data_IF_291357665395
#
_entry.id   IF_291357665395
#
_cell.length_a   1.000
_cell.length_b   1.000
_cell.length_c   1.000
_cell.angle_alpha   90.00
_cell.angle_beta   90.00
_cell.angle_gamma   90.00
#
_symmetry.space_group_name_H-M   'P 1'
#
loop_
_entity.id
_entity.type
_entity.pdbx_description
1 polymer ?
#
# COMPACT_ATOMS: atom_id res chain seq x y z
N UNK A 1 -1.88 -34.20 6.35
CA UNK A 1 -2.67 -33.53 5.00
C UNK A 1 -2.68 -33.95 3.96
N UNK A 2 -3.58 -34.19 3.10
CA UNK A 2 -3.27 -34.57 1.79
C UNK A 2 -2.72 -34.09 0.91
N UNK A 3 -1.57 -34.84 0.06
CA UNK A 3 -1.11 -33.80 -1.16
C UNK A 3 -1.84 -33.62 -2.44
N UNK A 4 -2.80 -34.25 -2.32
CA UNK A 4 -3.79 -34.75 -3.50
C UNK A 4 -4.57 -33.36 -3.78
N UNK A 5 -4.80 -32.65 -2.40
CA UNK A 5 -5.68 -31.44 -2.47
C UNK A 5 -5.14 -30.21 -2.54
N UNK A 6 -4.16 -30.27 -2.25
CA UNK A 6 -3.05 -29.19 -2.83
C UNK A 6 -2.59 -29.05 -4.04
N UNK A 7 -3.03 -30.00 -5.16
CA UNK A 7 -2.85 -29.57 -6.74
C UNK A 7 -3.75 -28.94 -6.94
N UNK A 8 -5.45 -29.35 -6.29
CA UNK A 8 -6.32 -28.89 -7.24
C UNK A 8 -6.72 -27.46 -6.73
N UNK A 9 -6.11 -26.95 -6.03
CA UNK A 9 -6.31 -25.32 -5.29
C UNK A 9 -5.51 -24.43 -6.46
N UNK A 10 -5.07 -24.94 -6.90
CA UNK A 10 -4.14 -24.34 -8.31
C UNK A 10 -3.86 -24.30 -9.98
N UNK A 11 -4.80 -25.49 -10.18
CA UNK A 11 -4.96 -25.98 -11.05
C UNK A 11 -5.98 -24.36 -11.90
N UNK A 12 -5.14 -24.57 -13.14
CA UNK A 12 -6.16 -23.43 -14.02
C UNK A 12 -5.58 -21.79 -13.73
N UNK A 13 -4.75 -21.61 -12.60
CA UNK A 13 -4.12 -20.45 -12.17
C UNK A 13 -2.91 -19.88 -13.06
N UNK A 14 -2.37 -20.65 -13.27
CA UNK A 14 -0.83 -20.39 -14.32
C UNK A 14 -0.73 -19.76 -15.42
N UNK A 15 -1.58 -19.20 -15.96
CA UNK A 15 -2.24 -17.62 -16.84
C UNK A 15 -1.91 -16.57 -15.40
N UNK A 16 -2.17 -16.44 -14.51
CA UNK A 16 -1.93 -15.48 -13.94
C UNK A 16 -0.05 -15.08 -12.70
N UNK A 17 0.53 -16.11 -13.12
CA UNK A 17 2.02 -16.16 -12.78
C UNK A 17 2.76 -14.88 -13.26
N UNK A 18 3.56 -14.43 -12.69
CA UNK A 18 4.15 -13.02 -12.65
C UNK A 18 5.82 -13.56 -12.88
N UNK A 19 6.38 -12.89 -14.20
CA UNK A 19 7.94 -13.25 -13.97
C UNK A 19 8.08 -14.70 -13.70
N UNK A 20 7.37 -15.35 -14.34
CA UNK A 20 7.54 -17.39 -13.97
C UNK A 20 8.13 -17.91 -14.83
N UNK A 21 9.55 -17.51 -15.24
CA UNK A 21 10.28 -18.14 -16.18
C UNK A 21 11.28 -19.49 -15.42
N UNK A 22 11.80 -20.81 -15.73
CA UNK A 22 12.16 -22.03 -15.30
C UNK A 22 13.77 -21.55 -14.65
N UNK A 23 14.40 -20.58 -15.33
CA UNK A 23 15.72 -19.92 -14.96
C UNK A 23 15.32 -19.20 -13.23
N UNK A 24 13.93 -18.46 -13.82
CA UNK A 24 13.73 -17.50 -12.42
C UNK A 24 13.20 -18.63 -10.76
N UNK A 25 12.39 -19.91 -11.37
CA UNK A 25 12.22 -20.67 -10.50
C UNK A 25 13.49 -21.44 -9.51
N UNK A 26 14.22 -21.76 -10.81
CA UNK A 26 15.60 -22.51 -10.04
C UNK A 26 16.32 -21.46 -9.41
N UNK A 27 16.60 -20.83 -9.58
CA UNK A 27 17.36 -19.81 -8.67
C UNK A 27 16.28 -19.27 -7.67
N UNK A 28 15.21 -18.94 -7.63
CA UNK A 28 14.48 -18.68 -6.58
C UNK A 28 14.25 -19.69 -5.56
N UNK A 29 14.07 -21.24 -5.63
CA UNK A 29 14.48 -22.42 -5.05
C UNK A 29 15.87 -22.88 -4.82
N UNK A 30 16.55 -22.45 -5.02
CA UNK A 30 18.21 -22.18 -4.92
C UNK A 30 18.43 -21.70 -3.67
N UNK A 31 18.02 -20.26 -3.86
CA UNK A 31 18.26 -19.49 -2.70
C UNK A 31 17.52 -19.72 -1.77
N UNK A 32 16.45 -19.67 -1.66
CA UNK A 32 15.57 -20.08 -0.54
C UNK A 32 15.98 -21.00 0.22
N UNK A 33 15.89 -22.92 -0.10
CA UNK A 33 16.70 -23.42 0.21
C UNK A 33 18.14 -23.12 1.23
N UNK A 34 19.17 -22.33 0.30
CA UNK A 34 20.49 -22.02 1.02
C UNK A 34 20.18 -21.19 2.37
N UNK A 35 19.41 -20.00 1.98
CA UNK A 35 19.43 -18.93 3.31
C UNK A 35 18.38 -19.42 4.21
N UNK A 36 17.57 -20.64 3.49
CA UNK A 36 16.59 -21.13 5.09
C UNK A 36 17.80 -21.69 6.14
N UNK A 37 18.62 -22.09 5.42
CA UNK A 37 19.56 -22.93 6.33
C UNK A 37 20.19 -22.20 7.80
N UNK A 38 20.52 -20.66 7.38
CA UNK A 38 21.12 -19.78 8.08
C UNK A 38 20.29 -18.67 8.98
N UNK A 39 18.61 -19.20 8.12
CA UNK A 39 17.72 -17.93 9.09
C UNK A 39 16.42 -18.85 8.99
N UNK A 40 15.95 -18.90 10.54
CA UNK A 40 14.55 -19.38 10.73
C UNK A 40 13.61 -18.19 10.87
N UNK A 41 12.53 -18.23 10.01
CA UNK A 41 11.91 -17.51 9.80
C UNK A 41 10.14 -18.16 10.19
N UNK A 42 9.74 -17.71 10.86
CA UNK A 42 8.03 -18.39 11.48
C UNK A 42 7.18 -17.90 10.66
N UNK A 43 7.53 -17.10 9.47
CA UNK A 43 6.17 -16.96 8.40
C UNK A 43 6.32 -16.91 7.34
N UNK A 44 4.96 -16.80 6.70
CA UNK A 44 4.71 -17.35 5.24
C UNK A 44 5.65 -16.42 3.83
N UNK A 45 6.21 -15.96 4.45
CA UNK A 45 6.94 -14.46 3.84
C UNK A 45 9.07 -14.65 4.09
N UNK A 46 9.65 -14.96 2.93
CA UNK A 46 10.92 -15.37 3.55
C UNK A 46 12.03 -14.45 2.47
N UNK A 47 12.55 -13.86 3.09
CA UNK A 47 13.15 -12.42 2.26
C UNK A 47 14.51 -13.29 1.60
N UNK A 48 14.82 -13.13 0.56
CA UNK A 48 15.97 -13.95 -0.19
C UNK A 48 16.95 -12.45 -0.44
N UNK A 49 16.34 -11.48 -0.60
CA UNK A 49 17.25 -9.80 -0.56
C UNK A 49 16.79 -8.63 0.09
N UNK A 50 16.87 -7.61 0.13
CA UNK A 50 16.73 -6.88 0.54
C UNK A 50 15.90 -5.80 0.16
N UNK A 51 15.65 -6.53 -1.31
CA UNK A 51 14.48 -6.04 -2.13
C UNK A 51 12.97 -6.86 -2.67
N UNK A 52 13.61 -7.97 -2.10
CA UNK A 52 12.89 -9.55 -2.91
C UNK A 52 12.30 -10.67 -1.83
N UNK A 53 11.40 -10.62 -1.42
CA UNK A 53 11.15 -11.52 -0.43
C UNK A 53 9.80 -12.87 -0.96
N UNK A 54 10.17 -13.84 -1.07
CA UNK A 54 9.39 -15.05 -1.53
C UNK A 54 8.05 -15.63 -0.25
N UNK A 55 7.26 -15.18 -1.14
CA UNK A 55 5.61 -15.87 0.09
C UNK A 55 5.76 -17.39 -0.60
N UNK A 56 6.09 -17.72 0.59
CA UNK A 56 6.00 -19.65 0.58
C UNK A 56 5.18 -20.52 1.79
N UNK A 57 4.67 -21.73 1.02
CA UNK A 57 4.08 -22.20 2.24
C UNK A 57 2.69 -23.10 1.18
N UNK A 58 1.58 -23.50 2.14
CA UNK A 58 0.40 -23.82 1.66
C UNK A 58 -0.30 -23.26 1.00
N UNK A 59 -0.58 -22.21 2.05
CA UNK A 59 -1.39 -20.54 1.96
C UNK A 59 -0.92 -19.61 0.78
N UNK A 60 -0.13 -19.84 -0.56
CA UNK A 60 0.23 -18.77 -1.15
C UNK A 60 -0.51 -19.11 -2.59
N UNK A 61 -0.82 -18.03 -2.99
CA UNK A 61 -1.73 -18.06 -4.46
C UNK A 61 -1.25 -16.66 -5.02
N UNK A 62 -0.98 -17.19 -6.95
CA UNK A 62 -1.03 -16.29 -8.07
C UNK A 62 -1.87 -15.18 -7.73
N UNK A 63 -3.46 -15.11 -7.63
CA UNK A 63 -4.23 -14.67 -7.82
C UNK A 63 -4.26 -13.06 -6.88
N UNK A 64 -3.63 -13.22 -5.88
CA UNK A 64 -2.98 -12.29 -4.80
C UNK A 64 -2.17 -11.25 -5.99
N UNK A 65 -1.50 -11.58 -6.24
CA UNK A 65 -0.13 -10.64 -7.21
C UNK A 65 -0.89 -10.14 -8.55
N UNK A 66 -1.99 -11.18 -8.99
CA UNK A 66 -2.60 -10.81 -10.33
C UNK A 66 -3.55 -9.54 -10.07
N UNK A 67 -4.57 -10.05 -9.11
CA UNK A 67 -5.12 -9.07 -8.65
C UNK A 67 -4.79 -7.40 -8.99
N UNK A 68 -3.32 -7.29 -7.35
CA UNK A 68 -2.64 -6.21 -7.42
C UNK A 68 -2.07 -5.46 -8.60
N UNK A 69 -1.50 -6.48 -9.45
CA UNK A 69 -1.06 -6.09 -11.30
C UNK A 69 -2.14 -5.19 -11.95
N UNK A 70 -3.26 -6.16 -11.78
CA UNK A 70 -4.69 -5.54 -12.78
C UNK A 70 -5.02 -4.12 -12.23
N UNK A 71 -4.58 -3.75 -10.85
CA UNK A 71 -4.94 -2.72 -10.46
C UNK A 71 -3.71 -1.52 -10.78
N UNK A 72 -2.86 -1.79 -10.62
CA UNK A 72 -1.44 -1.08 -11.04
C UNK A 72 -1.62 -0.82 -12.66
N UNK A 73 -2.07 -1.92 -13.68
CA UNK A 73 -2.23 -1.69 -14.91
C UNK A 73 -3.36 -0.41 -15.38
N UNK A 74 -4.30 -0.31 -14.67
CA UNK A 74 -4.89 0.55 -14.83
C UNK A 74 -4.74 1.96 -15.04
N UNK A 75 -5.21 2.69 -16.04
CA UNK A 75 -3.96 3.96 -16.53
C UNK A 75 -5.62 5.04 -16.36
N UNK A 76 -5.08 6.48 -15.02
CA UNK A 76 -6.14 6.96 -15.31
C UNK A 76 -6.85 7.77 -17.05
N UNK A 77 -7.67 8.03 -16.44
CA UNK A 77 -8.76 8.62 -18.03
C UNK A 77 -8.04 9.82 -18.22
N UNK A 78 -7.88 10.74 -19.18
CA UNK A 78 -7.22 12.48 -19.33
C UNK A 78 -7.51 13.31 -18.56
N UNK A 79 -6.93 14.27 -17.80
CA UNK A 79 -7.34 14.81 -17.03
C UNK A 79 -7.72 14.25 -15.42
N UNK A 80 -8.06 12.75 -15.16
CA UNK A 80 -7.96 12.37 -13.76
C UNK A 80 -7.03 13.02 -12.93
N UNK A 81 -7.49 13.51 -11.61
CA UNK A 81 -6.63 14.06 -10.52
C UNK A 81 -7.33 12.65 -9.62
N UNK A 82 -7.09 13.54 -7.75
CA UNK A 82 -7.45 12.54 -6.81
C UNK A 82 -9.10 12.58 -6.56
N UNK A 83 -9.34 11.69 -7.03
CA UNK A 83 -11.07 11.60 -7.56
C UNK A 83 -11.29 9.80 -7.28
N UNK A 84 -12.94 9.65 -6.97
CA UNK A 84 -13.36 8.13 -7.12
C UNK A 84 -13.37 8.03 -8.22
N UNK A 85 -13.91 6.09 -8.33
CA UNK A 85 -13.48 5.52 -9.38
C UNK A 85 -14.72 5.87 -10.80
N UNK A 86 -15.34 6.91 -10.24
CA UNK A 86 -16.36 7.58 -11.23
C UNK A 86 -16.50 9.20 -11.33
N UNK A 87 -15.15 9.80 -10.93
CA UNK A 87 -14.91 10.84 -10.96
C UNK A 87 -15.31 11.74 -10.02
N UNK A 88 -15.76 11.31 -8.70
CA UNK A 88 -16.56 12.23 -7.68
C UNK A 88 -15.60 12.15 -6.67
N UNK A 89 -16.49 12.52 -5.36
CA UNK A 89 -15.87 12.83 -4.02
C UNK A 89 -15.49 11.23 -3.36
N UNK A 90 -14.70 11.48 -2.36
CA UNK A 90 -13.60 10.67 -1.78
C UNK A 90 -14.10 10.25 -0.04
N UNK A 91 -14.03 9.45 0.60
CA UNK A 91 -14.19 9.24 1.59
C UNK A 91 -12.90 8.56 2.12
N UNK A 92 -12.44 8.77 3.27
CA UNK A 92 -11.21 8.06 4.21
C UNK A 92 -11.17 8.66 5.53
N UNK A 93 -11.69 6.96 6.35
CA UNK A 93 -12.32 7.18 7.71
C UNK A 93 -10.76 7.84 8.66
N UNK A 94 -9.70 7.23 7.91
CA UNK A 94 -8.20 7.85 8.52
C UNK A 94 -8.29 9.42 8.77
N UNK A 95 -8.91 10.21 7.89
CA UNK A 95 -8.23 11.27 8.07
C UNK A 95 -9.27 12.23 9.31
N UNK A 96 -9.17 12.69 10.36
CA UNK A 96 -10.00 13.16 11.31
C UNK A 96 -10.86 14.39 11.37
N UNK A 97 -10.15 15.22 10.34
CA UNK A 97 -11.38 16.01 9.78
C UNK A 97 -12.02 15.85 8.65
N UNK A 98 -12.33 14.64 8.31
CA UNK A 98 -12.75 14.50 7.37
C UNK A 98 -14.54 14.11 7.98
N UNK A 99 -15.34 15.32 7.81
CA UNK A 99 -17.30 14.48 8.56
C UNK A 99 -17.89 14.32 6.94
N UNK A 100 -17.60 14.18 5.95
CA UNK A 100 -18.49 13.71 5.21
C UNK A 100 -17.64 13.32 3.43
N UNK A 101 -17.14 13.95 2.90
CA UNK A 101 -16.36 13.75 1.91
C UNK A 101 -15.54 14.56 1.63
N UNK A 102 -14.14 14.59 0.43
CA UNK A 102 -13.58 15.73 -0.31
C UNK A 102 -13.43 15.17 -1.39
N UNK A 103 -12.61 16.22 -2.22
CA UNK A 103 -12.32 16.46 -3.45
C UNK A 103 -14.08 16.55 -4.43
N UNK A 104 -13.49 16.07 -5.52
CA UNK A 104 -12.68 15.72 -6.20
C UNK A 104 -11.32 16.65 -6.95
N UNK A 105 -10.01 16.18 -6.28
CA UNK A 105 -8.61 17.10 -6.85
C UNK A 105 -7.90 17.40 -7.83
N UNK A 106 -8.24 18.54 -8.58
CA UNK A 106 -7.45 18.58 -10.15
C UNK A 106 -6.03 17.80 -9.36
N UNK A 107 -5.55 18.15 -8.94
CA UNK A 107 -3.82 18.05 -8.70
C UNK A 107 -3.63 16.72 -7.43
N UNK A 108 -2.85 16.35 -6.94
CA UNK A 108 -2.02 15.81 -5.97
C UNK A 108 -1.79 16.93 -5.09
N UNK A 109 -1.16 17.68 -5.85
CA UNK A 109 -0.71 18.84 -4.78
C UNK A 109 -1.87 19.72 -3.58
N UNK A 110 -3.28 19.84 -4.96
CA UNK A 110 -4.17 20.36 -4.19
C UNK A 110 -4.96 19.09 -3.19
N UNK A 111 -4.79 18.45 -3.38
CA UNK A 111 -4.92 17.53 -2.23
C UNK A 111 -4.28 17.26 -0.87
N UNK A 112 -3.02 17.46 -1.54
CA UNK A 112 -1.68 17.20 -0.34
C UNK A 112 -2.22 18.63 0.78
N UNK A 113 -2.17 19.97 -0.03
CA UNK A 113 -2.86 20.68 0.66
C UNK A 113 -4.05 20.96 1.34
N UNK A 114 -5.26 20.42 0.81
CA UNK A 114 -6.55 20.04 1.70
C UNK A 114 -5.96 19.25 2.89
N UNK A 115 -5.55 18.16 2.78
CA UNK A 115 -4.98 17.16 3.73
C UNK A 115 -4.25 17.84 5.59
N UNK A 116 -3.54 18.86 4.97
CA UNK A 116 -3.07 20.28 5.52
C UNK A 116 -3.68 20.95 6.01
N UNK A 117 -5.17 21.21 5.53
CA UNK A 117 -5.78 22.54 6.19
C UNK A 117 -5.35 23.59 5.67
N UNK A 118 -4.88 23.53 4.53
CA UNK A 118 -4.36 24.81 3.98
C UNK A 118 -2.64 25.20 4.82
N UNK A 119 -2.55 24.59 5.49
CA UNK A 119 -1.13 24.88 6.02
C UNK A 119 0.29 25.02 5.03
N UNK A 120 0.86 25.78 5.16
CA UNK A 120 1.69 26.06 3.78
C UNK A 120 3.21 26.37 4.99
N UNK A 121 4.29 26.20 4.09
CA UNK A 121 5.52 27.45 4.64
C UNK A 121 5.97 28.31 5.30
N UNK A 122 4.88 28.99 4.35
CA UNK A 122 4.64 30.29 5.27
C UNK A 122 3.68 30.65 6.47
N UNK A 123 3.28 29.94 6.64
CA UNK A 123 2.83 29.52 8.20
C UNK A 123 3.29 29.18 9.15
N UNK A 124 4.43 28.47 8.56
CA UNK A 124 5.39 27.98 9.92
C UNK A 124 5.89 28.83 10.71
N UNK A 125 6.41 30.06 9.46
CA UNK A 125 7.70 30.61 9.76
C UNK A 125 7.04 32.02 11.35
N UNK A 126 5.88 31.50 11.74
CA UNK A 126 5.13 32.54 13.10
C UNK A 126 5.03 31.54 14.59
N UNK A 127 5.44 30.28 13.94
CA UNK A 127 5.26 29.10 15.05
C UNK A 127 6.47 28.50 15.98
N UNK A 128 6.55 28.76 17.29
CA UNK A 128 7.64 28.08 18.42
C UNK A 128 7.59 26.36 18.19
N UNK A 129 9.43 26.19 18.16
CA UNK A 129 9.39 24.94 17.54
C UNK A 129 9.90 24.24 19.07
N UNK A 130 9.43 24.53 20.44
CA UNK A 130 10.28 23.15 21.54
C UNK A 130 10.41 22.67 21.62
N UNK A 131 10.05 21.75 20.77
CA UNK A 131 9.79 20.43 20.61
C UNK A 131 10.58 19.69 18.90
N UNK A 132 11.56 20.44 18.34
CA UNK A 132 12.40 20.58 17.14
C UNK A 132 11.28 19.87 16.01
N UNK A 133 10.38 19.88 16.48
CA UNK A 133 9.19 19.44 15.43
C UNK A 133 8.75 20.27 13.72
N UNK A 134 9.26 21.39 13.90
CA UNK A 134 9.23 22.13 12.76
C UNK A 134 9.93 21.79 10.96
N UNK A 135 10.86 21.12 11.78
CA UNK A 135 11.73 20.53 10.40
C UNK A 135 11.15 19.53 10.15
N UNK A 136 10.72 18.30 10.67
CA UNK A 136 9.82 17.50 10.03
C UNK A 136 8.35 17.52 9.43
N UNK A 137 7.94 18.86 9.42
CA UNK A 137 6.67 19.19 9.09
C UNK A 137 7.28 20.08 7.84
N UNK A 138 8.48 20.56 7.83
CA UNK A 138 9.06 21.44 6.44
C UNK A 138 9.10 20.33 5.28
N UNK A 139 9.90 19.27 6.00
CA UNK A 139 10.53 18.52 4.58
C UNK A 139 9.07 17.61 4.39
N UNK A 140 8.15 17.52 5.26
CA UNK A 140 6.72 16.84 4.41
C UNK A 140 5.92 17.95 3.55
N UNK A 141 5.77 19.28 4.10
CA UNK A 141 5.43 20.32 3.08
C UNK A 141 6.45 20.14 2.12
N UNK A 142 7.62 20.06 1.64
CA UNK A 142 8.45 20.57 0.70
C UNK A 142 7.84 18.96 -0.26
N UNK A 143 8.06 18.10 0.37
CA UNK A 143 7.57 16.42 -0.46
C UNK A 143 6.30 16.94 -1.01
N UNK A 144 5.19 17.04 -0.33
CA UNK A 144 4.09 17.59 -0.66
C UNK A 144 3.63 18.30 -2.14
N UNK A 145 4.39 19.24 -1.67
CA UNK A 145 4.49 20.51 -2.63
C UNK A 145 4.86 19.97 -3.92
N UNK A 146 5.91 19.27 -3.87
CA UNK A 146 6.84 18.72 -5.12
C UNK A 146 6.28 18.55 -6.54
N UNK A 147 6.73 17.93 -7.68
CA UNK A 147 6.25 16.96 -8.29
C UNK A 147 5.66 15.79 -8.24
N UNK A 148 4.29 15.56 -8.65
CA UNK A 148 4.04 13.71 -8.48
C UNK A 148 3.84 13.24 -9.70
N UNK A 149 3.79 12.45 -9.97
CA UNK A 149 3.13 11.52 -11.10
C UNK A 149 1.75 12.01 -10.91
N UNK A 150 1.23 10.74 -12.15
CA UNK A 150 -0.18 11.06 -12.32
C UNK A 150 -0.86 10.12 -11.33
N UNK A 151 -2.28 10.28 -10.66
CA UNK A 151 -2.50 9.03 -9.97
C UNK A 151 -2.74 7.67 -10.25
N UNK A 152 -2.92 7.15 -9.28
CA UNK A 152 -3.39 5.45 -9.47
C UNK A 152 -4.03 4.91 -8.51
N UNK A 153 -4.98 4.16 -9.34
CA UNK A 153 -6.32 3.74 -8.62
C UNK A 153 -5.51 2.56 -7.62
N UNK A 154 -6.44 2.91 -6.28
CA UNK A 154 -6.02 2.49 -5.32
C UNK A 154 -7.58 1.58 -4.47
N UNK A 155 -7.01 0.91 -3.47
CA UNK A 155 -8.23 0.40 -3.01
C UNK A 155 -8.34 1.28 -1.38
N UNK A 156 -6.96 2.23 -0.89
CA UNK A 156 -7.32 2.68 0.37
C UNK A 156 -7.80 2.21 1.59
N UNK A 157 -8.78 0.88 1.64
CA UNK A 157 -8.88 0.36 2.65
C UNK A 157 -7.89 -1.19 2.31
N UNK A 158 -7.00 -1.18 2.43
CA UNK A 158 -6.58 -2.49 2.30
C UNK A 158 -6.22 -3.12 3.39
N UNK A 159 -6.56 -4.13 4.13
CA UNK A 159 -6.44 -4.55 5.02
C UNK A 159 -6.76 -6.45 5.37
N UNK A 160 -6.04 -7.28 6.24
CA UNK A 160 -6.53 -8.57 6.17
C UNK A 160 -8.44 -9.18 6.04
N UNK A 161 -8.97 -8.02 6.52
CA UNK A 161 -10.34 -8.06 6.96
C UNK A 161 -11.11 -8.48 5.36
N UNK A 162 -10.13 -7.39 4.20
CA UNK A 162 -10.84 -7.00 3.07
C UNK A 162 -10.54 -7.77 1.81
N UNK A 163 -9.76 -8.71 2.69
CA UNK A 163 -9.50 -9.66 1.44
C UNK A 163 -10.11 -11.38 1.73
N UNK A 164 -10.80 -11.92 1.07
CA UNK A 164 -10.98 -12.92 1.06
C UNK A 164 -10.30 -14.62 1.15
N UNK A 165 -10.31 -15.13 1.90
CA UNK A 165 -9.77 -16.53 1.31
C UNK A 165 -10.60 -17.37 1.54
N UNK A 166 -10.31 -18.51 -0.16
CA UNK A 166 -10.86 -19.73 -0.08
C UNK A 166 -9.79 -21.02 0.31
N UNK A 167 -9.56 -21.32 1.21
CA UNK A 167 -8.52 -21.65 2.15
C UNK A 167 -7.33 -20.97 1.95
N UNK A 168 -6.18 -21.40 0.97
CA UNK A 168 -4.57 -20.61 0.61
C UNK A 168 -5.18 -19.45 -0.31
N UNK A 169 -6.23 -19.59 -1.15
CA UNK A 169 -6.69 -18.64 -2.32
C UNK A 169 -7.20 -17.56 -1.96
N UNK A 170 -6.47 -15.98 -2.09
CA UNK A 170 -7.09 -15.16 -2.49
C UNK A 170 -8.46 -15.47 -3.23
N UNK A 171 -9.50 -15.12 -3.36
CA UNK A 171 -10.63 -15.29 -3.73
C UNK A 171 -11.09 -13.96 -3.90
N UNK A 172 -11.07 -13.21 -3.68
CA UNK A 172 -11.96 -11.86 -3.78
C UNK A 172 -11.37 -10.80 -2.42
N UNK A 173 -10.93 -9.28 -3.19
CA UNK A 173 -11.15 -8.28 -2.21
C UNK A 173 -12.18 -7.44 -2.42
N UNK A 174 -12.43 -6.97 -0.82
CA UNK A 174 -14.08 -6.70 -0.69
C UNK A 174 -13.86 -5.16 -0.05
N UNK A 175 -14.89 -4.32 0.20
CA UNK A 175 -14.65 -3.20 0.94
C UNK A 175 -14.11 -1.79 0.66
N UNK A 176 -14.81 -1.71 -1.19
CA UNK A 176 -13.67 -0.76 -2.21
C UNK A 176 -14.65 0.81 -1.99
N UNK A 177 -15.11 0.75 -0.24
CA UNK A 177 -15.85 2.43 -0.43
C UNK A 177 -14.77 3.30 -0.36
N UNK A 178 -13.54 3.14 -0.05
CA UNK A 178 -12.75 4.32 -0.27
C UNK A 178 -11.69 4.35 -1.61
N UNK A 179 -11.90 3.30 -1.97
CA UNK A 179 -11.11 3.40 -3.76
C UNK A 179 -11.51 4.37 -4.07
N UNK A 180 -9.90 5.05 -4.96
CA UNK A 180 -10.03 5.70 -6.09
C UNK A 180 -8.73 6.21 -6.58
N UNK A 181 -8.87 7.20 -7.57
CA UNK A 181 -7.49 7.63 -7.95
C UNK A 181 -6.47 8.72 -6.77
N UNK A 182 -6.08 7.54 -6.54
CA UNK A 182 -4.71 9.12 -5.50
C UNK A 182 -3.34 8.70 -5.33
N UNK A 183 -2.11 9.43 -5.27
CA UNK A 183 -0.74 9.50 -5.25
C UNK A 183 -0.34 7.81 -4.67
N UNK A 184 0.52 7.49 -5.95
CA UNK A 184 0.92 6.14 -5.78
C UNK A 184 1.47 5.50 -4.24
N UNK A 185 1.78 6.39 -3.21
CA UNK A 185 1.76 6.04 -2.10
C UNK A 185 0.61 5.69 -1.30
N UNK A 186 -0.44 6.14 -1.65
CA UNK A 186 -1.68 5.88 -0.72
C UNK A 186 -2.02 4.73 -0.45
N UNK A 187 -1.66 3.91 -1.28
CA UNK A 187 -2.51 2.27 -1.05
C UNK A 187 -1.46 1.36 0.48
N UNK A 188 0.09 1.88 0.35
CA UNK A 188 1.02 1.75 1.18
C UNK A 188 0.52 2.17 2.27
N UNK A 189 0.51 3.43 2.60
CA UNK A 189 0.26 3.96 4.32
C UNK A 189 -0.83 4.22 4.33
N UNK A 190 -1.93 4.09 3.39
CA UNK A 190 -3.55 3.71 4.13
C UNK A 190 -3.66 2.27 4.67
N UNK A 191 -2.88 1.44 3.61
CA UNK A 191 -2.82 0.07 4.88
C UNK A 191 -1.98 -0.06 5.98
N UNK A 192 -0.93 0.89 6.26
CA UNK A 192 0.09 0.72 7.44
C UNK A 192 -0.71 1.35 8.11
N UNK A 193 -1.34 2.42 8.13
CA UNK A 193 -1.93 3.43 9.00
C UNK A 193 -3.30 3.15 9.87
N UNK A 194 -4.30 2.24 8.82
CA UNK A 194 -5.08 1.96 8.97
C UNK A 194 -5.17 0.20 10.09
N UNK A 195 -4.36 -0.04 10.19
CA UNK A 195 -4.01 -1.32 11.34
C UNK A 195 -3.18 -0.77 12.46
N UNK A 196 -3.22 0.07 13.16
CA UNK A 196 -2.24 1.09 14.25
C UNK A 196 -2.01 -0.17 15.26
N UNK A 197 -3.24 -0.69 15.55
CA UNK A 197 -3.19 -1.96 16.63
C UNK A 197 -2.59 -3.18 16.02
N UNK A 198 -2.42 -3.51 14.99
CA UNK A 198 -1.77 -5.06 14.12
C UNK A 198 -0.56 -4.91 13.56
N UNK A 199 1.01 -4.55 14.31
CA UNK A 199 2.00 -4.49 13.83
C UNK A 199 2.80 -5.71 13.01
N UNK A 200 1.76 -7.06 12.92
CA UNK A 200 1.80 -8.07 12.20
C UNK A 200 2.05 -7.98 11.15
N UNK A 201 0.92 -7.28 10.57
CA UNK A 201 0.23 -6.74 9.25
C UNK A 201 0.86 -5.72 8.90
N UNK A 202 1.68 -4.80 9.35
CA UNK A 202 2.69 -4.11 8.94
C UNK A 202 3.89 -4.70 9.14
N UNK A 203 4.58 -5.40 9.64
CA UNK A 203 5.41 -6.25 9.43
C UNK A 203 5.64 -7.45 7.50
N UNK A 204 4.15 -7.62 7.51
CA UNK A 204 3.85 -7.77 5.95
C UNK A 204 3.50 -7.21 5.12
N UNK A 205 3.55 -5.74 5.16
CA UNK A 205 3.22 -5.10 4.23
C UNK A 205 4.82 -4.33 3.18
N UNK A 206 5.51 -4.38 3.59
CA UNK A 206 6.60 -4.62 2.48
C UNK A 206 6.49 -6.00 1.84
N UNK A 207 6.10 -6.74 2.07
CA UNK A 207 5.70 -8.13 1.16
C UNK A 207 5.10 -8.03 0.59
N UNK A 208 3.72 -7.53 0.50
CA UNK A 208 3.07 -7.05 -0.24
C UNK A 208 2.93 -6.12 -1.16
N UNK A 209 3.55 -5.33 -0.47
CA UNK A 209 3.18 -3.96 -1.16
C UNK A 209 4.65 -3.22 -1.61
N UNK A 210 4.96 -2.14 -2.90
CA UNK A 210 6.30 -1.54 -2.96
C UNK A 210 6.42 -0.84 -1.66
N UNK A 211 7.44 -0.85 -0.52
CA UNK A 211 7.83 -0.23 0.19
C UNK A 211 7.48 1.13 0.00
N UNK A 212 7.21 2.86 0.60
CA UNK A 212 7.18 3.90 0.10
C UNK A 212 7.85 4.50 1.44
N UNK A 213 9.07 4.42 1.79
CA UNK A 213 9.50 4.55 3.21
C UNK A 213 9.93 6.55 3.42
N UNK A 214 10.19 7.05 2.33
CA UNK A 214 9.93 8.63 2.40
C UNK A 214 8.25 9.47 2.73
N UNK A 215 7.14 8.34 1.67
CA UNK A 215 6.21 8.71 2.27
C UNK A 215 5.70 8.45 2.65
N UNK A 216 5.72 7.46 3.49
CA UNK A 216 5.42 7.09 5.02
C UNK A 216 5.73 7.66 6.32
N UNK A 217 6.97 8.05 5.88
CA UNK A 217 7.49 9.30 6.97
C UNK A 217 6.70 10.67 6.77
N UNK A 218 6.55 11.18 5.93
CA UNK A 218 5.77 12.02 5.51
C UNK A 218 4.70 12.05 6.12
N UNK A 219 3.53 10.82 5.69
CA UNK A 219 2.24 10.36 5.76
C UNK A 219 2.52 10.64 7.45
N UNK A 220 2.76 9.86 8.21
CA UNK A 220 2.89 10.07 9.86
C UNK A 220 3.57 11.40 10.38
N UNK A 221 3.77 12.01 9.92
CA UNK A 221 4.15 13.16 9.99
C UNK A 221 3.18 14.36 10.16
N UNK A 222 2.44 14.00 8.65
CA UNK A 222 0.94 14.26 8.68
C UNK A 222 0.15 14.03 9.58
N UNK A 223 0.08 12.96 9.81
CA UNK A 223 -1.38 12.31 11.24
C UNK A 223 -1.23 12.63 12.31
N UNK A 224 0.00 12.67 12.62
CA UNK A 224 0.64 13.23 14.14
C UNK A 224 0.28 14.65 14.31
N UNK A 225 0.76 15.73 13.00
CA UNK A 225 0.65 16.84 13.64
C UNK A 225 -0.96 17.49 13.55
N UNK A 226 -1.90 16.67 12.87
CA UNK A 226 -2.94 16.76 13.04
C UNK A 226 -4.15 16.00 13.67
N UNK A 227 -3.41 14.98 14.66
CA UNK A 227 -4.38 14.37 15.73
C UNK A 227 -5.01 13.43 15.55
N UNK A 228 -4.58 12.21 14.10
CA UNK A 228 -5.32 11.48 13.60
C UNK A 228 -4.82 10.33 14.08
N UNK A 229 -3.28 10.22 14.71
CA UNK A 229 -2.88 8.67 15.22
C UNK A 229 -1.99 9.79 16.80
#
# INVERSE_FOLDING_TARGET
MDRRKILFEHEGTEHLAINNTFLRRVLTRLAYKTLRRCHQSDGHCFPISKTLVIKHGVRVHLAEAATMEFLRALKPPPGTGVESCIGGSLFDSRIAHLRDRSGPFTTIQDFHFWLRQGFSKSAMAGHDDPDGELREIEEMIELQDGPWPPPIFTHADLNPFNILLRGEKVVGIIDWGFSGWYSHYWEYTSAWHGNITRTDWQGDLDRLLEPQPKELIMEHTRQRWWGEI
#
